data_IF_297730977283
#
_entry.id   IF_297730977283
#
_cell.length_a   1.000
_cell.length_b   1.000
_cell.length_c   1.000
_cell.angle_alpha   90.00
_cell.angle_beta   90.00
_cell.angle_gamma   90.00
#
_symmetry.space_group_name_H-M   'P 1'
#
loop_
_entity.id
_entity.type
_entity.pdbx_description
1 polymer ?
#
# COMPACT_ATOMS: atom_id res chain seq x y z
N UNK A 1 -0.47 6.55 -0.46
CA UNK A 1 -1.26 7.42 0.47
C UNK A 1 -2.16 6.70 1.50
N UNK A 2 -1.69 6.94 2.39
CA UNK A 2 -2.71 6.00 3.61
C UNK A 2 -3.81 7.05 3.90
N UNK A 3 -4.82 6.28 3.54
CA UNK A 3 -5.70 6.91 4.20
C UNK A 3 -6.16 6.52 5.22
N UNK A 4 -5.81 7.69 6.86
CA UNK A 4 -6.07 7.47 8.27
C UNK A 4 -7.16 6.44 8.34
N UNK A 5 -7.75 5.86 9.26
CA UNK A 5 -8.95 5.29 9.49
C UNK A 5 -9.98 6.27 10.12
N UNK A 6 -8.51 7.62 11.29
CA UNK A 6 -9.33 8.67 11.52
C UNK A 6 -9.97 9.35 10.10
N UNK A 7 -9.50 9.68 9.32
CA UNK A 7 -10.24 10.37 8.24
C UNK A 7 -11.61 9.04 7.77
N UNK A 8 -11.65 8.04 7.04
CA UNK A 8 -12.67 7.30 7.02
C UNK A 8 -13.49 7.56 7.86
N UNK A 9 -12.96 7.46 9.01
CA UNK A 9 -14.42 7.33 10.00
C UNK A 9 -14.80 8.75 10.61
N UNK A 10 -14.38 9.85 10.14
CA UNK A 10 -14.41 10.94 10.05
C UNK A 10 -15.31 11.67 9.32
N UNK A 11 -14.92 11.21 7.90
CA UNK A 11 -16.02 11.98 6.55
C UNK A 11 -17.00 10.86 6.55
N UNK A 12 -16.90 9.88 7.13
CA UNK A 12 -18.45 8.97 6.88
C UNK A 12 -19.49 9.31 7.91
N UNK A 13 -18.99 9.79 9.75
CA UNK A 13 -19.76 10.61 10.18
C UNK A 13 -20.15 11.90 9.68
N UNK A 14 -19.33 12.77 9.53
CA UNK A 14 -20.00 14.04 8.61
C UNK A 14 -20.76 13.56 7.80
N UNK A 15 -20.50 12.65 6.52
CA UNK A 15 -21.98 12.54 5.69
C UNK A 15 -22.91 11.84 6.10
N UNK A 16 -22.91 11.08 6.98
CA UNK A 16 -23.95 10.73 7.63
C UNK A 16 -24.57 11.92 8.30
N UNK A 17 -24.51 12.34 9.18
CA UNK A 17 -25.06 13.42 10.16
C UNK A 17 -25.67 14.80 8.81
N UNK A 18 -24.91 15.09 8.04
CA UNK A 18 -25.44 15.56 6.49
C UNK A 18 -26.46 15.10 6.18
N UNK A 19 -26.62 14.13 5.68
CA UNK A 19 -27.92 13.48 5.06
C UNK A 19 -29.07 13.31 6.35
N UNK A 20 -28.84 13.00 7.83
CA UNK A 20 -29.78 12.83 8.80
C UNK A 20 -30.21 14.27 8.69
N UNK A 21 -29.73 15.13 8.94
CA UNK A 21 -30.33 16.91 8.64
C UNK A 21 -31.21 17.25 7.98
N UNK A 22 -30.62 16.56 6.52
CA UNK A 22 -31.42 16.80 5.19
C UNK A 22 -32.88 16.33 5.36
N UNK A 23 -32.63 14.89 5.26
CA UNK A 23 -33.83 14.23 5.03
C UNK A 23 -34.80 13.99 6.26
N UNK A 24 -34.10 13.97 7.52
CA UNK A 24 -35.03 13.15 8.45
C UNK A 24 -35.44 14.76 9.25
N UNK A 25 -34.99 16.09 9.05
CA UNK A 25 -35.10 17.03 9.75
C UNK A 25 -35.79 17.39 11.29
N UNK A 26 -34.77 16.68 12.12
CA UNK A 26 -34.91 16.40 13.34
C UNK A 26 -34.94 17.97 14.15
N UNK A 27 -36.31 17.93 14.40
CA UNK A 27 -35.87 19.59 15.01
C UNK A 27 -35.63 19.87 16.19
N UNK A 28 -35.45 18.49 17.18
CA UNK A 28 -34.98 18.35 18.46
C UNK A 28 -33.32 18.09 18.09
N UNK A 29 -32.51 18.04 17.24
CA UNK A 29 -31.35 17.32 17.41
C UNK A 29 -30.34 18.17 16.07
N UNK A 30 -31.49 18.95 15.56
CA UNK A 30 -31.00 20.03 14.58
C UNK A 30 -29.22 20.80 15.05
N UNK A 31 -29.25 21.16 15.88
CA UNK A 31 -28.03 22.10 16.78
C UNK A 31 -27.01 21.12 16.93
N UNK A 32 -27.10 19.98 17.18
CA UNK A 32 -26.29 18.93 18.02
C UNK A 32 -25.69 17.99 16.71
N UNK A 33 -26.79 17.93 15.59
CA UNK A 33 -26.30 17.28 14.81
C UNK A 33 -25.27 18.34 13.62
N UNK A 34 -25.37 19.29 13.27
CA UNK A 34 -24.93 20.44 12.86
C UNK A 34 -23.61 20.51 13.65
N UNK A 35 -23.41 20.52 14.75
CA UNK A 35 -22.15 21.20 15.39
C UNK A 35 -21.30 19.58 14.99
N UNK A 36 -21.37 18.11 15.20
CA UNK A 36 -20.85 17.01 14.73
C UNK A 36 -20.54 16.98 13.54
N UNK A 37 -21.49 17.24 12.71
CA UNK A 37 -21.61 17.52 10.91
C UNK A 37 -19.71 18.66 10.16
N UNK A 38 -20.01 19.60 11.38
CA UNK A 38 -18.94 20.48 10.95
C UNK A 38 -17.37 19.86 11.82
N UNK A 39 -17.58 19.43 12.80
CA UNK A 39 -16.35 18.67 14.05
C UNK A 39 -16.20 17.84 13.56
N UNK A 40 -16.44 16.75 12.63
CA UNK A 40 -16.35 15.40 11.51
C UNK A 40 -15.51 15.89 10.13
N UNK A 41 -16.43 16.89 9.86
CA UNK A 41 -15.51 17.26 8.67
C UNK A 41 -14.08 18.29 8.68
N UNK A 42 -14.20 18.78 9.58
CA UNK A 42 -12.47 20.00 10.12
C UNK A 42 -12.04 18.41 10.47
N UNK A 43 -12.48 17.58 11.68
CA UNK A 43 -11.25 16.43 11.75
C UNK A 43 -11.23 15.68 10.56
N UNK A 44 -11.77 14.99 9.62
CA UNK A 44 -11.48 14.70 8.40
C UNK A 44 -10.02 15.45 7.80
N UNK A 45 -10.69 16.68 7.48
CA UNK A 45 -9.72 17.34 6.49
C UNK A 45 -8.58 17.88 7.20
N UNK A 46 -8.54 18.09 8.81
CA UNK A 46 -7.13 18.27 9.46
C UNK A 46 -5.99 17.15 9.27
N UNK A 47 -6.78 16.18 9.24
CA UNK A 47 -6.30 14.50 8.82
C UNK A 47 -5.74 14.44 7.54
N UNK A 48 -6.38 14.89 6.47
CA UNK A 48 -6.05 15.15 5.47
C UNK A 48 -4.65 15.56 4.75
N UNK A 49 -4.77 16.80 5.24
CA UNK A 49 -3.86 18.11 5.18
C UNK A 49 -2.63 17.62 5.84
N UNK A 50 -2.49 16.92 7.52
CA UNK A 50 -1.54 16.33 8.23
C UNK A 50 -0.40 15.16 7.44
N UNK A 51 -1.36 14.20 6.71
CA UNK A 51 -0.95 13.23 6.13
C UNK A 51 -0.64 13.00 4.74
N UNK A 52 -0.76 14.18 4.31
CA UNK A 52 -1.26 14.58 2.84
C UNK A 52 0.18 15.63 2.55
N UNK A 53 1.31 15.44 2.26
CA UNK A 53 2.40 16.74 1.57
C UNK A 53 1.74 16.78 0.29
N UNK A 54 0.64 18.25 0.27
CA UNK A 54 0.10 18.43 -0.68
C UNK A 54 1.27 18.84 -1.74
N UNK A 55 1.12 17.43 -2.83
CA UNK A 55 2.03 17.70 -4.07
C UNK A 55 0.96 17.60 -5.27
N UNK A 56 0.80 19.14 -5.64
CA UNK A 56 -0.18 18.93 -7.09
C UNK A 56 0.63 18.00 -7.69
N UNK A 57 -0.13 17.07 -8.33
CA UNK A 57 0.09 15.68 -9.55
C UNK A 57 -1.08 15.37 -9.99
N UNK A 58 -1.53 15.42 -11.03
CA UNK A 58 -2.12 14.98 -12.07
C UNK A 58 -3.68 14.64 -11.56
N UNK A 59 -4.86 14.56 -12.48
CA UNK A 59 -6.01 14.40 -12.06
C UNK A 59 -6.16 12.80 -12.15
N UNK A 60 -6.14 12.35 -10.66
CA UNK A 60 -6.66 10.40 -10.72
C UNK A 60 -7.92 10.67 -9.96
N UNK A 61 -8.23 9.45 -9.58
CA UNK A 61 -9.47 8.78 -8.53
C UNK A 61 -9.61 9.70 -7.44
N UNK A 62 -8.11 9.77 -6.89
CA UNK A 62 -8.12 9.82 -5.64
C UNK A 62 -7.99 11.67 -5.82
N UNK A 63 -7.35 12.32 -6.42
CA UNK A 63 -7.47 13.70 -6.40
C UNK A 63 -9.49 14.39 -6.80
N UNK A 64 -9.77 13.24 -7.83
CA UNK A 64 -11.59 13.72 -7.90
C UNK A 64 -11.97 13.59 -6.66
N UNK A 65 -11.60 12.40 -5.64
CA UNK A 65 -12.60 12.22 -4.03
C UNK A 65 -12.35 13.67 -3.30
N UNK A 66 -10.78 13.72 -3.44
CA UNK A 66 -10.23 14.91 -2.73
C UNK A 66 -11.13 16.12 -2.76
N UNK A 67 -11.18 16.82 -4.28
CA UNK A 67 -12.14 17.84 -4.84
C UNK A 67 -13.24 17.92 -4.07
N UNK A 68 -14.03 16.96 -4.57
CA UNK A 68 -15.43 16.23 -4.14
C UNK A 68 -15.74 16.33 -2.97
N UNK A 69 -14.70 15.92 -1.79
CA UNK A 69 -15.03 16.30 -0.46
C UNK A 69 -14.46 17.51 0.04
N UNK A 70 -13.80 18.12 -0.30
CA UNK A 70 -13.30 20.23 0.14
C UNK A 70 -14.52 20.60 -0.39
N UNK A 71 -15.54 19.64 -1.74
CA UNK A 71 -17.06 21.00 -2.18
C UNK A 71 -18.10 20.67 -0.80
N UNK A 72 -18.06 19.14 -0.51
CA UNK A 72 -19.00 18.98 0.56
C UNK A 72 -18.75 19.89 1.47
N UNK A 73 -17.52 19.21 2.26
CA UNK A 73 -16.84 20.41 3.68
C UNK A 73 -17.32 22.11 3.09
N UNK A 74 -17.21 22.79 2.09
CA UNK A 74 -17.33 24.23 1.75
C UNK A 74 -18.87 24.27 1.96
N UNK A 75 -19.21 23.74 1.22
CA UNK A 75 -21.27 23.97 0.88
C UNK A 75 -21.49 23.31 2.47
N UNK A 76 -21.29 22.41 2.95
CA UNK A 76 -21.64 21.86 4.64
C UNK A 76 -21.38 23.03 5.53
N UNK A 77 -19.96 23.77 5.35
CA UNK A 77 -19.96 25.42 6.83
C UNK A 77 -20.62 26.14 5.77
N UNK A 78 -20.99 26.55 4.76
CA UNK A 78 -21.60 27.83 4.22
C UNK A 78 -23.41 27.32 4.58
N UNK A 79 -23.63 26.20 4.60
CA UNK A 79 -25.00 25.74 4.83
C UNK A 79 -25.24 25.68 6.34
N UNK A 80 -24.42 25.75 7.28
CA UNK A 80 -24.58 25.99 8.69
C UNK A 80 -24.51 27.79 8.98
N UNK A 81 -23.12 28.55 8.19
CA UNK A 81 -23.01 29.87 8.25
C UNK A 81 -24.81 30.31 7.92
N UNK A 82 -25.12 30.02 7.11
CA UNK A 82 -26.66 30.90 6.55
C UNK A 82 -27.72 30.49 7.35
N UNK A 83 -27.58 29.37 7.86
CA UNK A 83 -28.52 29.22 9.60
C UNK A 83 -28.40 30.34 10.35
N UNK A 84 -27.19 30.47 10.94
CA UNK A 84 -27.02 31.60 11.53
C UNK A 84 -26.84 33.18 11.14
N UNK A 85 -26.11 33.27 9.78
CA UNK A 85 -26.47 34.85 9.49
C UNK A 85 -27.83 35.14 8.47
N UNK A 86 -28.19 34.25 8.19
CA UNK A 86 -29.45 34.60 7.01
C UNK A 86 -30.91 34.21 7.88
N UNK A 87 -31.02 33.84 9.32
CA UNK A 87 -32.17 34.17 10.15
C UNK A 87 -33.44 35.04 9.72
N UNK A 88 -34.11 35.54 9.30
CA UNK A 88 -35.40 34.22 8.78
C UNK A 88 -35.35 34.77 7.24
N UNK A 89 -34.55 35.72 6.17
CA UNK A 89 -34.81 36.21 5.42
C UNK A 89 -35.18 35.45 3.96
N UNK A 90 -34.49 34.40 3.88
CA UNK A 90 -34.39 34.05 2.97
C UNK A 90 -34.44 31.93 3.29
N UNK A 91 -35.58 31.39 3.77
CA UNK A 91 -35.26 30.04 3.98
C UNK A 91 -34.96 29.41 3.10
N UNK A 92 -35.57 29.29 1.64
CA UNK A 92 -35.35 28.73 0.25
C UNK A 92 -33.58 29.01 -0.24
N UNK A 93 -32.46 29.52 0.28
CA UNK A 93 -31.41 30.02 -0.01
C UNK A 93 -30.56 28.66 0.89
N UNK A 94 -31.02 28.73 2.22
CA UNK A 94 -30.28 27.49 3.31
C UNK A 94 -31.11 26.59 2.95
N UNK A 95 -32.16 25.98 2.70
CA UNK A 95 -32.15 24.74 1.82
C UNK A 95 -31.77 24.22 0.62
N UNK A 96 -31.53 25.05 -0.09
CA UNK A 96 -30.60 24.54 -1.24
C UNK A 96 -29.19 24.30 -1.26
N UNK A 97 -28.63 25.56 0.43
CA UNK A 97 -27.15 24.86 0.08
C UNK A 97 -27.19 23.79 1.15
N UNK A 98 -28.18 23.38 1.78
CA UNK A 98 -28.24 22.04 2.55
C UNK A 98 -28.75 20.41 1.54
N UNK A 99 -29.53 21.19 0.60
CA UNK A 99 -29.40 19.81 -0.50
C UNK A 99 -28.30 19.78 -1.25
N UNK A 100 -27.44 20.70 -1.56
CA UNK A 100 -26.40 20.94 -2.32
C UNK A 100 -25.06 20.36 -1.91
N UNK A 101 -24.93 20.53 -0.14
CA UNK A 101 -23.77 19.87 0.62
C UNK A 101 -24.26 17.98 0.91
N UNK A 102 -25.77 18.05 1.23
CA UNK A 102 -26.00 16.08 1.07
C UNK A 102 -25.24 15.53 0.13
N UNK A 103 -26.02 15.80 -1.64
CA UNK A 103 -25.41 15.88 -2.87
C UNK A 103 -24.35 15.22 -2.54
N UNK A 104 -23.16 16.41 -2.15
CA UNK A 104 -21.84 15.80 -2.44
C UNK A 104 -21.63 15.27 -1.37
N UNK A 105 -21.52 15.52 -0.47
CA UNK A 105 -21.13 14.31 0.52
C UNK A 105 -21.76 13.25 0.42
N UNK A 106 -22.55 12.58 -0.20
CA UNK A 106 -23.20 11.35 -0.98
C UNK A 106 -22.34 10.89 -2.22
N UNK A 107 -21.96 11.57 -2.65
CA UNK A 107 -21.34 11.64 -3.98
C UNK A 107 -19.71 11.49 -3.20
N UNK A 108 -19.16 11.88 -2.47
CA UNK A 108 -18.03 11.94 -1.98
C UNK A 108 -17.96 10.41 -1.11
N UNK A 109 -18.65 10.09 -0.48
CA UNK A 109 -18.50 9.07 0.53
C UNK A 109 -19.29 7.67 -1.07
N UNK A 110 -19.69 7.65 -1.89
CA UNK A 110 -19.95 7.07 -2.77
C UNK A 110 -18.46 5.91 -3.80
N UNK A 111 -17.82 7.40 -4.08
CA UNK A 111 -16.62 7.45 -4.74
C UNK A 111 -15.54 7.13 -3.55
N UNK A 112 -15.65 7.14 -2.12
CA UNK A 112 -15.00 6.42 -1.34
C UNK A 112 -14.81 5.15 -1.24
N UNK A 113 -16.02 4.91 -0.96
CA UNK A 113 -16.83 3.48 -1.11
C UNK A 113 -16.44 2.62 -2.67
N UNK A 114 -16.08 3.40 -4.26
CA UNK A 114 -15.42 2.44 -5.09
C UNK A 114 -14.03 2.79 -4.99
N UNK A 115 -13.45 3.53 -4.44
CA UNK A 115 -11.89 3.78 -4.28
C UNK A 115 -11.48 2.15 -3.32
N UNK A 116 -12.23 2.23 -1.73
CA UNK A 116 -12.04 1.09 -1.25
C UNK A 116 -12.52 -0.03 -1.66
N UNK A 117 -13.12 -0.11 -2.50
CA UNK A 117 -13.46 -1.36 -3.72
C UNK A 117 -12.68 -2.01 -4.46
N UNK A 118 -11.86 -0.60 -4.85
CA UNK A 118 -10.68 -1.25 -5.96
C UNK A 118 -9.61 -1.20 -4.71
N UNK A 119 -9.28 -1.35 -3.87
CA UNK A 119 -8.23 -1.93 -2.85
C UNK A 119 -8.54 -3.12 -2.41
N UNK A 120 -10.06 -3.68 -2.35
CA UNK A 120 -10.00 -5.05 -2.10
C UNK A 120 -10.54 -5.74 -3.72
N UNK A 121 -10.39 -5.08 -4.77
CA UNK A 121 -10.69 -5.81 -5.76
C UNK A 121 -9.29 -6.85 -6.27
N UNK A 122 -9.17 -7.79 -6.33
CA UNK A 122 -8.29 -8.79 -6.76
C UNK A 122 -7.40 -8.15 -7.92
N UNK A 123 -6.27 -8.03 -8.32
CA UNK A 123 -5.68 -7.27 -9.33
C UNK A 123 -5.31 -8.84 -10.40
N UNK A 124 -4.73 -8.69 -11.23
CA UNK A 124 -4.92 -9.41 -12.70
C UNK A 124 -4.45 -10.69 -12.07
N UNK A 125 -5.32 -11.57 -12.37
CA UNK A 125 -4.79 -12.85 -12.34
C UNK A 125 -3.57 -13.39 -13.23
N UNK A 126 -2.31 -13.11 -12.81
CA UNK A 126 -1.11 -13.96 -13.26
C UNK A 126 -0.83 -15.05 -13.12
N UNK A 127 -1.45 -16.26 -13.83
CA UNK A 127 -1.01 -17.64 -13.80
C UNK A 127 -0.04 -17.74 -14.36
N UNK A 128 1.72 -17.51 -14.71
CA UNK A 128 2.67 -17.68 -14.85
C UNK A 128 3.45 -18.42 -14.41
N UNK A 129 3.77 -19.46 -14.52
CA UNK A 129 5.10 -20.59 -14.05
C UNK A 129 6.16 -19.95 -13.83
N UNK A 130 6.97 -19.82 -12.98
CA UNK A 130 8.33 -19.08 -12.66
C UNK A 130 9.09 -19.93 -14.46
N UNK A 131 10.15 -19.55 -14.62
CA UNK A 131 11.03 -19.51 -15.64
C UNK A 131 12.00 -19.94 -15.66
N UNK A 132 12.93 -20.24 -15.62
CA UNK A 132 14.65 -20.46 -15.32
C UNK A 132 14.75 -19.11 -16.28
N UNK A 133 15.92 -18.71 -15.75
CA UNK A 133 16.37 -17.07 -16.09
C UNK A 133 17.94 -17.20 -15.80
N UNK A 134 18.47 -16.19 -16.86
CA UNK A 134 19.92 -15.87 -16.21
C UNK A 134 20.12 -14.70 -15.33
N UNK A 135 21.24 -14.87 -14.53
CA UNK A 135 21.67 -13.76 -13.34
C UNK A 135 22.12 -12.49 -14.25
N UNK A 136 22.29 -13.01 -15.61
CA UNK A 136 22.66 -11.72 -16.23
C UNK A 136 21.84 -11.16 -17.18
N UNK A 137 21.29 -9.62 -16.70
CA UNK A 137 20.09 -9.35 -17.42
C UNK A 137 20.33 -8.39 -18.22
N UNK A 138 19.42 -8.24 -20.00
CA UNK A 138 19.79 -7.69 -20.64
C UNK A 138 20.08 -6.26 -20.98
N UNK A 139 19.37 -5.60 -19.86
CA UNK A 139 19.82 -3.72 -19.36
C UNK A 139 19.04 -3.54 -20.25
N UNK A 140 17.87 -3.65 -20.87
CA UNK A 140 16.91 -2.88 -21.85
C UNK A 140 15.17 -3.45 -21.07
N UNK A 141 14.80 -2.27 -21.13
CA UNK A 141 13.30 -2.47 -20.04
C UNK A 141 12.30 -3.20 -21.10
N UNK A 142 12.06 -4.29 -20.65
CA UNK A 142 10.85 -5.35 -21.36
C UNK A 142 10.10 -4.64 -21.39
N UNK A 143 8.88 -4.79 -22.23
CA UNK A 143 7.80 -3.94 -22.16
C UNK A 143 6.62 -5.22 -22.04
N UNK A 144 6.87 -6.12 -22.43
CA UNK A 144 6.32 -7.36 -22.17
C UNK A 144 6.58 -8.68 -22.12
N UNK A 145 5.90 -9.96 -21.36
CA UNK A 145 6.75 -11.00 -21.17
C UNK A 145 5.54 -12.06 -21.05
N UNK A 146 5.74 -13.13 -22.02
CA UNK A 146 4.95 -14.14 -22.22
C UNK A 146 3.39 -13.81 -22.43
N UNK A 147 3.23 -12.60 -23.41
CA UNK A 147 2.18 -12.15 -24.14
C UNK A 147 1.32 -11.31 -22.47
N UNK A 148 1.74 -10.76 -21.25
CA UNK A 148 1.54 -9.99 -20.22
C UNK A 148 2.18 -8.60 -20.23
N UNK A 149 1.69 -7.51 -20.42
CA UNK A 149 1.83 -6.11 -20.55
C UNK A 149 2.84 -6.06 -19.12
N UNK A 150 3.84 -5.26 -19.70
CA UNK A 150 4.18 -4.95 -17.89
C UNK A 150 4.30 -3.30 -17.88
N UNK A 151 4.15 -2.88 -16.59
CA UNK A 151 4.12 -1.44 -16.11
C UNK A 151 5.69 -0.92 -16.34
N UNK A 152 5.70 0.15 -17.22
CA UNK A 152 7.38 0.51 -17.62
C UNK A 152 7.70 1.52 -15.88
N UNK A 153 8.81 1.25 -15.86
CA UNK A 153 9.84 1.65 -14.40
C UNK A 153 9.03 3.30 -14.14
N UNK A 154 9.34 4.24 -14.99
CA UNK A 154 8.58 5.60 -15.19
C UNK A 154 7.05 5.78 -14.48
N UNK A 155 6.39 4.69 -14.70
CA UNK A 155 4.73 4.52 -14.29
C UNK A 155 4.69 3.89 -13.37
N UNK A 156 5.05 2.50 -12.50
CA UNK A 156 5.27 2.28 -11.21
C UNK A 156 5.62 3.56 -10.45
N UNK A 157 4.59 3.42 -9.10
CA UNK A 157 4.91 4.10 -7.55
C UNK A 157 5.90 3.29 -6.89
N UNK A 158 6.05 4.07 -6.16
CA UNK A 158 7.54 3.43 -5.36
C UNK A 158 7.02 4.52 -3.79
N UNK A 159 7.01 3.71 -2.88
CA UNK A 159 7.35 4.14 -1.53
C UNK A 159 8.28 3.92 -0.74
N UNK A 160 8.95 4.42 0.29
CA UNK A 160 9.86 4.16 1.42
C UNK A 160 9.59 4.99 2.74
N UNK A 161 10.35 4.25 3.29
CA UNK A 161 10.01 5.17 4.96
C UNK A 161 11.28 6.05 5.25
N UNK A 162 12.24 5.50 4.66
CA UNK A 162 13.38 6.63 4.53
C UNK A 162 13.80 7.68 2.96
N UNK A 163 13.48 7.09 2.37
CA UNK A 163 13.41 7.34 0.87
C UNK A 163 14.39 6.48 0.44
N UNK A 164 14.68 7.20 -0.67
CA UNK A 164 15.16 5.88 -1.67
C UNK A 164 17.07 6.29 -0.93
N UNK A 165 17.19 4.66 -0.62
CA UNK A 165 18.57 4.15 -0.12
C UNK A 165 19.54 3.66 -1.30
N UNK A 166 20.83 4.22 -1.51
CA UNK A 166 21.74 3.51 -1.98
C UNK A 166 22.80 2.96 -1.91
N UNK A 167 22.76 1.89 -2.05
CA UNK A 167 24.22 0.57 -1.26
C UNK A 167 24.74 0.15 -2.66
N UNK A 168 26.22 0.55 -1.96
CA UNK A 168 27.65 0.32 -2.68
C UNK A 168 27.53 -1.50 -2.71
N UNK A 169 27.15 -1.98 -4.22
CA UNK A 169 27.50 -3.23 -4.77
C UNK A 169 28.69 -4.00 -4.32
N UNK A 170 29.77 -3.68 -3.92
CA UNK A 170 30.81 -3.76 -3.43
C UNK A 170 31.16 -4.24 -2.32
N UNK A 171 30.62 -3.74 -1.29
CA UNK A 171 30.39 -3.75 -0.04
C UNK A 171 28.97 -4.27 0.47
N UNK A 172 27.97 -4.58 -0.34
CA UNK A 172 27.19 -5.37 0.23
C UNK A 172 27.36 -7.05 0.34
N UNK A 173 26.36 -7.16 1.34
CA UNK A 173 26.26 -8.71 1.67
C UNK A 173 25.00 -9.09 2.47
N UNK A 174 24.41 -9.73 1.73
CA UNK A 174 23.31 -10.98 2.44
C UNK A 174 23.57 -12.07 3.55
N UNK A 175 22.75 -11.23 5.11
CA UNK A 175 23.38 -12.27 6.49
C UNK A 175 21.85 -13.00 6.15
N UNK A 176 21.88 -14.20 6.36
CA UNK A 176 21.31 -15.37 6.85
C UNK A 176 21.34 -15.73 8.22
N UNK A 177 20.57 -15.84 9.37
CA UNK A 177 20.48 -16.33 10.75
C UNK A 177 19.69 -16.91 11.52
N UNK A 178 19.56 -17.01 12.39
CA UNK A 178 18.50 -17.44 13.39
C UNK A 178 18.46 -18.46 13.72
N UNK A 179 16.94 -19.53 13.27
CA UNK A 179 17.30 -21.17 13.47
C UNK A 179 17.40 -21.64 12.09
N UNK A 180 18.61 -21.36 12.13
CA UNK A 180 19.75 -22.28 10.71
C UNK A 180 21.09 -23.02 11.62
N UNK A 181 21.29 -23.84 10.74
CA UNK A 181 22.62 -24.85 11.26
C UNK A 181 23.54 -24.01 11.13
N UNK A 182 23.63 -23.27 9.98
CA UNK A 182 25.25 -22.04 9.47
C UNK A 182 24.45 -21.25 8.95
N UNK A 183 24.91 -19.93 9.66
CA UNK A 183 24.62 -18.64 9.08
C UNK A 183 25.26 -18.24 7.61
N UNK A 184 24.67 -17.14 6.68
CA UNK A 184 25.45 -17.35 5.26
C UNK A 184 25.54 -15.83 6.29
N UNK A 185 26.72 -15.17 4.93
CA UNK A 185 27.10 -14.18 4.72
C UNK A 185 27.32 -13.97 3.49
N UNK A 186 26.80 -13.66 2.34
CA UNK A 186 27.07 -13.27 0.59
C UNK A 186 27.16 -12.52 0.23
N UNK A 187 27.98 -12.41 -0.48
CA UNK A 187 28.35 -10.89 -1.30
C UNK A 187 27.26 -11.12 -2.48
N UNK A 188 26.72 -9.64 -3.13
CA UNK A 188 26.00 -9.73 -4.35
C UNK A 188 26.61 -10.63 -5.29
N UNK A 189 27.40 -10.75 -5.92
CA UNK A 189 28.34 -11.42 -6.75
C UNK A 189 28.24 -13.25 -6.65
N UNK A 190 28.09 -13.56 -4.88
CA UNK A 190 27.79 -14.75 -4.77
C UNK A 190 26.23 -15.29 -5.00
N UNK A 191 24.92 -14.18 -4.75
CA UNK A 191 24.09 -14.13 -4.36
C UNK A 191 23.51 -14.33 -6.44
N UNK A 192 24.17 -14.15 -7.74
CA UNK A 192 23.83 -13.90 -8.42
C UNK A 192 24.37 -15.78 -9.09
N UNK A 193 25.17 -16.23 -8.37
CA UNK A 193 25.53 -17.60 -8.74
C UNK A 193 24.59 -18.56 -8.21
N UNK A 194 23.13 -17.86 -7.50
CA UNK A 194 22.25 -19.21 -7.22
C UNK A 194 21.20 -19.47 -8.23
N UNK A 195 20.43 -20.61 -8.65
CA UNK A 195 19.64 -20.70 -9.81
C UNK A 195 18.41 -19.94 -9.28
N UNK A 196 18.41 -19.07 -10.72
CA UNK A 196 17.67 -18.10 -11.30
C UNK A 196 16.26 -18.21 -11.58
N UNK A 197 15.51 -17.47 -11.47
CA UNK A 197 13.93 -17.65 -12.56
C UNK A 197 13.57 -16.18 -12.45
N UNK A 198 12.81 -16.34 -13.64
CA UNK A 198 11.98 -15.22 -13.59
C UNK A 198 10.56 -15.59 -13.35
N UNK A 199 9.83 -14.63 -13.43
CA UNK A 199 8.10 -14.64 -13.31
C UNK A 199 7.91 -13.27 -13.31
N UNK A 200 6.35 -13.04 -13.59
CA UNK A 200 5.69 -11.89 -13.29
C UNK A 200 4.86 -11.71 -12.63
N UNK A 201 4.71 -10.65 -11.82
CA UNK A 201 3.81 -10.43 -10.45
C UNK A 201 2.98 -9.37 -10.64
N UNK A 202 1.84 -9.36 -10.04
CA UNK A 202 0.72 -7.75 -9.52
C UNK A 202 1.34 -7.29 -8.09
N UNK A 203 2.11 -6.14 -8.03
CA UNK A 203 2.75 -5.98 -6.74
C UNK A 203 1.21 -4.52 -6.31
N UNK A 204 -0.06 -4.95 -5.74
CA UNK A 204 -1.04 -4.10 -4.74
C UNK A 204 -0.15 -3.65 -3.53
N UNK A 205 -0.37 -2.14 -4.09
CA UNK A 205 -0.65 -1.46 -2.88
C UNK A 205 -1.85 -1.35 -2.06
N UNK A 206 -1.94 -1.28 -0.63
CA UNK A 206 -2.73 -0.59 0.42
C UNK A 206 -3.44 0.55 -0.22
N UNK A 207 -3.04 1.67 -0.71
CA UNK A 207 -3.48 2.77 -1.36
C UNK A 207 -3.90 2.80 -2.70
N UNK A 208 -4.41 1.45 -3.01
CA UNK A 208 -5.13 1.65 -4.31
C UNK A 208 -4.49 1.54 -5.81
N UNK A 209 -3.40 1.47 -5.57
CA UNK A 209 -2.36 1.38 -6.45
C UNK A 209 -1.49 0.24 -6.70
N UNK A 210 -1.25 -0.30 -7.90
CA UNK A 210 -0.61 -1.62 -8.12
C UNK A 210 0.36 -1.02 -9.50
N UNK A 211 0.83 -2.39 -9.46
CA UNK A 211 1.41 -2.91 -11.07
C UNK A 211 1.81 -4.02 -11.41
N UNK A 212 2.52 -4.06 -12.48
CA UNK A 212 3.01 -5.43 -13.20
C UNK A 212 4.14 -5.85 -13.50
N UNK A 213 5.25 -6.38 -13.23
CA UNK A 213 6.00 -6.62 -13.59
C UNK A 213 6.87 -7.97 -13.70
N UNK A 214 7.48 -8.14 -14.39
CA UNK A 214 8.54 -9.48 -14.62
C UNK A 214 9.61 -8.97 -13.50
N UNK A 215 9.75 -9.95 -13.01
CA UNK A 215 10.81 -10.35 -11.42
C UNK A 215 12.02 -11.01 -11.90
N UNK A 216 12.99 -10.76 -11.63
CA UNK A 216 14.45 -11.92 -12.12
C UNK A 216 15.18 -12.40 -10.80
N UNK A 217 15.29 -12.98 -10.33
CA UNK A 217 15.48 -13.86 -9.04
C UNK A 217 16.29 -14.49 -8.47
N UNK A 218 16.56 -14.94 -7.22
CA UNK A 218 16.60 -16.55 -6.80
C UNK A 218 15.33 -16.99 -5.84
N UNK A 219 14.83 -18.27 -5.92
CA UNK A 219 14.05 -18.66 -4.82
C UNK A 219 14.47 -18.60 -3.30
N UNK A 220 13.99 -17.73 -2.13
CA UNK A 220 14.35 -17.49 -0.99
C UNK A 220 14.62 -18.85 -0.30
N UNK A 221 13.77 -19.89 -0.57
CA UNK A 221 14.43 -20.91 -0.02
C UNK A 221 14.94 -21.77 -0.90
N UNK A 222 15.64 -21.58 -1.68
CA UNK A 222 16.70 -22.07 -2.38
C UNK A 222 18.08 -21.56 -1.03
N UNK A 223 17.93 -20.57 -1.22
CA UNK A 223 18.84 -19.54 -0.17
C UNK A 223 19.05 -20.27 1.18
N UNK A 224 17.97 -20.39 1.43
CA UNK A 224 17.47 -20.44 3.83
C UNK A 224 17.86 -22.31 3.78
N UNK A 225 17.95 -23.33 2.20
CA UNK A 225 18.19 -24.46 2.13
C UNK A 225 19.97 -25.03 2.71
N UNK A 226 20.54 -23.40 1.88
CA UNK A 226 22.01 -23.68 2.18
C UNK A 226 22.46 -23.47 3.33
N UNK A 227 21.45 -22.72 4.34
CA UNK A 227 21.90 -22.38 5.74
C UNK A 227 21.04 -23.71 6.79
N UNK A 228 20.44 -24.76 6.45
CA UNK A 228 19.81 -25.60 6.95
C UNK A 228 18.61 -25.35 8.02
N UNK A 229 17.59 -24.90 7.87
CA UNK A 229 17.14 -24.55 8.64
C UNK A 229 16.47 -25.49 9.77
N UNK A 230 16.89 -25.40 11.22
CA UNK A 230 16.34 -25.89 11.49
C UNK A 230 14.26 -26.42 12.39
N UNK A 231 14.29 -27.47 12.67
CA UNK A 231 12.66 -27.60 12.50
C UNK A 231 12.12 -26.80 13.56
N UNK A 232 12.55 -25.71 14.46
CA UNK A 232 11.53 -24.94 15.06
C UNK A 232 11.59 -23.73 14.43
N UNK A 233 11.82 -23.29 13.11
CA UNK A 233 12.01 -22.04 12.54
C UNK A 233 10.82 -22.57 11.81
N UNK A 234 9.80 -21.24 11.77
CA UNK A 234 8.61 -21.48 10.80
C UNK A 234 8.08 -20.67 10.35
N UNK A 235 8.71 -19.49 11.32
CA UNK A 235 8.70 -17.94 10.32
C UNK A 235 9.60 -17.06 10.01
N UNK A 236 10.20 -16.52 8.80
CA UNK A 236 11.09 -15.60 8.34
C UNK A 236 10.73 -14.25 8.31
N UNK A 237 11.81 -13.41 9.13
CA UNK A 237 11.80 -11.79 9.12
C UNK A 237 12.50 -11.38 8.30
N UNK A 238 12.45 -10.66 7.27
CA UNK A 238 13.15 -9.71 6.32
C UNK A 238 13.29 -8.53 7.02
N UNK A 239 14.72 -8.06 6.95
CA UNK A 239 15.35 -6.72 7.22
C UNK A 239 16.17 -5.85 6.26
N UNK A 240 15.74 -4.60 6.37
CA UNK A 240 16.19 -3.72 5.09
C UNK A 240 17.23 -2.54 5.80
N UNK A 241 17.79 -2.10 4.66
CA UNK A 241 18.99 -1.19 4.68
C UNK A 241 18.93 -0.28 5.76
N UNK A 242 17.38 0.54 5.46
CA UNK A 242 16.39 1.70 6.29
C UNK A 242 15.57 1.47 7.38
N UNK A 243 15.85 0.03 7.78
CA UNK A 243 15.45 -0.36 9.59
C UNK A 243 13.67 -0.63 9.25
N UNK A 244 13.60 -1.05 8.00
CA UNK A 244 12.29 -1.44 7.58
C UNK A 244 12.46 -2.97 7.49
N UNK A 245 11.48 -3.61 8.20
CA UNK A 245 10.97 -5.51 8.65
C UNK A 245 9.76 -5.54 7.94
N UNK A 246 9.86 -6.85 7.54
CA UNK A 246 8.36 -7.90 7.36
C UNK A 246 8.83 -9.27 7.67
N UNK A 247 7.62 -9.81 7.83
CA UNK A 247 7.67 -11.02 8.22
C UNK A 247 6.94 -11.91 7.26
N UNK A 248 7.31 -13.29 6.79
CA UNK A 248 6.42 -14.33 6.22
C UNK A 248 6.80 -15.77 6.89
N UNK A 249 5.17 -16.49 6.69
CA UNK A 249 5.53 -17.67 7.40
C UNK A 249 6.46 -18.57 5.76
N UNK A 250 7.21 -19.38 6.96
CA UNK A 250 8.40 -20.52 6.01
C UNK A 250 7.63 -21.23 5.04
N UNK A 251 6.44 -21.57 5.38
CA UNK A 251 5.63 -22.55 4.45
C UNK A 251 4.81 -21.63 3.03
N UNK A 252 4.35 -20.58 3.27
CA UNK A 252 4.38 -19.38 2.11
C UNK A 252 5.85 -19.37 1.42
N UNK A 253 6.63 -19.36 2.04
CA UNK A 253 8.03 -19.23 1.34
C UNK A 253 8.22 -20.54 -0.06
N UNK A 254 8.18 -22.16 1.13
CA UNK A 254 8.15 -22.69 0.24
C UNK A 254 7.18 -23.00 -1.01
N UNK A 255 5.94 -23.12 -0.04
CA UNK A 255 5.24 -23.13 -1.23
C UNK A 255 4.74 -22.49 -2.35
N UNK A 256 5.02 -21.15 -2.70
CA UNK A 256 4.91 -19.92 -2.99
C UNK A 256 5.94 -20.11 -4.14
N UNK A 257 7.11 -20.54 -3.77
CA UNK A 257 8.54 -20.33 -4.29
C UNK A 257 8.81 -18.71 -4.57
N UNK A 258 8.86 -17.96 -3.03
CA UNK A 258 8.69 -16.82 -3.56
C UNK A 258 10.54 -15.54 -3.66
N UNK A 259 10.21 -14.94 -4.76
CA UNK A 259 11.32 -14.60 -5.32
C UNK A 259 11.92 -13.76 -4.13
N UNK A 260 13.46 -13.45 -4.06
CA UNK A 260 13.99 -12.34 -3.80
C UNK A 260 14.56 -11.59 -5.32
N UNK A 261 14.12 -10.95 -5.64
CA UNK A 261 14.77 -10.42 -6.65
C UNK A 261 16.07 -9.25 -6.57
N UNK A 262 16.85 -9.41 -7.86
CA UNK A 262 17.82 -8.71 -8.10
C UNK A 262 17.60 -7.80 -9.64
N UNK A 263 16.84 -7.92 -10.37
CA UNK A 263 15.81 -7.38 -11.30
C UNK A 263 14.47 -7.22 -11.48
N UNK A 264 14.05 -6.12 -12.31
CA UNK A 264 13.01 -5.90 -12.60
C UNK A 264 13.02 -5.65 -14.72
N UNK A 265 11.56 -5.74 -15.06
CA UNK A 265 11.79 -5.89 -16.61
C UNK A 265 13.04 -5.81 -17.62
N UNK A 266 13.82 -6.61 -17.00
CA UNK A 266 14.65 -7.13 -17.87
C UNK A 266 16.32 -6.17 -16.99
N UNK A 267 15.97 -5.10 -16.32
CA UNK A 267 16.89 -4.34 -15.67
C UNK A 267 17.19 -4.53 -14.53
N UNK A 268 18.75 -4.45 -13.89
CA UNK A 268 19.35 -4.45 -12.32
C UNK A 268 18.32 -3.27 -11.62
N UNK A 269 18.00 -3.53 -10.72
CA UNK A 269 16.95 -3.02 -9.66
C UNK A 269 17.86 -1.87 -9.62
N UNK A 270 16.92 -0.74 -10.19
CA UNK A 270 17.16 0.58 -9.88
C UNK A 270 17.57 0.87 -7.89
N UNK A 271 17.92 1.92 -7.56
CA UNK A 271 17.72 2.44 -6.26
C UNK A 271 16.67 2.31 -5.79
N UNK A 272 15.61 3.20 -6.18
CA UNK A 272 14.42 3.50 -5.61
C UNK A 272 13.47 2.08 -5.89
N UNK A 273 13.89 1.35 -6.64
CA UNK A 273 13.51 -0.28 -6.83
C UNK A 273 13.94 -0.99 -5.59
N UNK A 274 14.63 -1.16 -4.99
CA UNK A 274 15.43 -1.99 -3.81
C UNK A 274 16.27 -1.73 -4.03
N UNK A 275 17.39 -1.39 -5.20
CA UNK A 275 18.27 -2.50 -4.94
C UNK A 275 19.52 -2.50 -3.99
N UNK A 276 20.16 -3.68 -3.52
CA UNK A 276 20.24 -4.99 -4.32
C UNK A 276 19.24 -5.78 -4.08
N UNK A 277 18.64 -6.04 -3.37
CA UNK A 277 17.75 -7.01 -3.29
C UNK A 277 16.23 -6.30 -3.06
N UNK A 278 14.75 -7.10 -3.59
CA UNK A 278 13.80 -6.86 -3.14
C UNK A 278 13.10 -8.55 -2.86
N UNK A 279 12.41 -8.43 -2.13
CA UNK A 279 11.11 -9.35 -1.66
C UNK A 279 10.27 -9.31 -2.82
N UNK A 280 9.91 -10.54 -3.25
CA UNK A 280 8.31 -10.64 -4.59
C UNK A 280 7.30 -11.25 -3.48
N UNK A 281 6.50 -10.66 -2.99
CA UNK A 281 5.46 -11.59 -2.45
C UNK A 281 4.51 -11.21 -3.12
N UNK A 282 4.12 -12.26 -3.72
CA UNK A 282 3.23 -12.63 -4.47
C UNK A 282 1.99 -12.98 -3.61
N UNK A 283 0.76 -12.23 -4.44
CA UNK A 283 -0.81 -12.29 -3.56
C UNK A 283 -0.70 -11.41 -2.10
N UNK A 284 0.51 -11.08 -1.71
CA UNK A 284 0.30 -9.83 -0.61
C UNK A 284 0.31 -8.47 -0.98
N UNK A 285 0.28 -7.55 0.19
CA UNK A 285 -0.24 -6.28 -0.06
C UNK A 285 1.76 -5.91 -0.28
N UNK A 286 2.12 -4.51 -1.27
CA UNK A 286 2.86 -4.15 -0.93
C UNK A 286 3.92 -3.54 0.30
N UNK A 287 3.20 -3.54 1.12
CA UNK A 287 3.77 -3.91 2.47
C UNK A 287 5.07 -5.14 2.86
N UNK A 288 4.52 -6.44 2.24
CA UNK A 288 5.30 -7.50 2.30
C UNK A 288 6.42 -7.43 1.04
N UNK A 289 6.23 -6.33 0.71
CA UNK A 289 7.53 -6.35 -0.78
C UNK A 289 8.60 -5.52 -0.35
N UNK A 290 9.56 -5.97 0.93
CA UNK A 290 10.40 -5.20 1.46
C UNK A 290 11.43 -5.40 0.51
N UNK A 291 11.92 -3.99 0.34
CA UNK A 291 13.44 -3.74 -0.91
C UNK A 291 14.94 -3.22 0.35
N UNK A 292 15.53 -3.01 -0.15
CA UNK A 292 17.05 -3.21 0.15
C UNK A 292 17.31 -4.09 1.38
N UNK A 293 16.92 -4.94 1.25
CA UNK A 293 17.08 -6.63 2.27
C UNK A 293 18.54 -7.03 2.31
N UNK A 294 18.78 -6.53 4.02
CA UNK A 294 20.40 -6.81 4.00
C UNK A 294 20.26 -8.19 5.50
N UNK A 295 19.19 -8.30 5.62
CA UNK A 295 19.16 -9.50 6.95
C UNK A 295 17.71 -10.41 6.43
N UNK A 296 17.82 -11.67 6.79
CA UNK A 296 17.56 -12.69 6.66
C UNK A 296 16.87 -13.88 7.72
N UNK A 297 16.27 -13.90 8.53
CA UNK A 297 16.22 -14.21 9.94
C UNK A 297 15.10 -15.72 10.31
N UNK A 298 15.83 -16.16 10.26
CA UNK A 298 14.10 -17.42 10.47
C UNK A 298 14.13 -17.51 12.11
N UNK A 299 13.28 -17.69 12.50
CA UNK A 299 12.65 -17.56 13.89
C UNK A 299 10.92 -18.98 14.05
N UNK A 300 11.05 -19.06 15.63
CA UNK A 300 10.15 -19.96 15.77
C UNK A 300 8.61 -19.28 16.43
N UNK A 301 8.43 -18.38 15.99
CA UNK A 301 6.95 -17.63 16.40
C UNK A 301 7.18 -16.18 15.31
N UNK A 302 5.75 -15.91 14.91
CA UNK A 302 5.25 -15.03 14.01
C UNK A 302 5.51 -13.59 14.24
N UNK A 303 6.21 -12.93 13.98
CA UNK A 303 6.95 -11.43 13.94
C UNK A 303 6.27 -10.39 13.68
N UNK A 304 5.75 -8.79 14.31
CA UNK A 304 5.03 -8.22 13.32
C UNK A 304 6.23 -7.02 12.75
N UNK A 305 6.16 -6.99 11.84
CA UNK A 305 6.97 -6.10 10.93
C UNK A 305 6.86 -4.37 11.49
N UNK A 306 7.38 -3.58 10.29
CA UNK A 306 7.55 -1.72 10.81
C UNK A 306 5.76 -1.49 10.50
N UNK A 307 5.20 -1.90 9.43
CA UNK A 307 3.70 -2.03 9.48
C UNK A 307 2.26 -2.85 10.20
N UNK A 308 2.53 -3.83 10.52
CA UNK A 308 2.07 -4.94 10.67
C UNK A 308 2.33 -4.33 12.62
N UNK A 309 3.34 -3.86 13.14
CA UNK A 309 3.30 -3.19 14.40
C UNK A 309 2.48 -1.98 14.66
N UNK A 310 1.66 -1.19 13.49
CA UNK A 310 1.15 -0.44 13.27
C UNK A 310 -0.06 -0.23 12.97
N UNK A 311 -0.45 -1.82 12.92
CA UNK A 311 -2.40 -2.53 12.79
C UNK A 311 -2.63 -2.57 11.43
N UNK A 312 -1.29 -2.98 10.72
CA UNK A 312 -1.73 -3.48 9.11
C UNK A 312 -1.66 -5.43 9.83
N UNK A 313 -2.64 -5.94 8.67
CA UNK A 313 -2.50 -7.15 8.78
C UNK A 313 -1.42 -8.40 8.57
N UNK A 314 -1.03 -8.85 9.63
CA UNK A 314 0.37 -9.47 9.33
C UNK A 314 0.31 -11.20 8.28
N UNK A 315 -1.01 -11.17 8.12
CA UNK A 315 -1.47 -12.07 6.85
C UNK A 315 -0.74 -11.69 5.49
N UNK A 316 -1.51 -10.03 5.21
CA UNK A 316 -1.20 -8.78 4.32
C UNK A 316 -1.91 -9.82 3.12
N UNK A 317 -2.88 -9.95 3.16
CA UNK A 317 -3.09 -11.20 1.51
C UNK A 317 -4.31 -10.39 0.84
N UNK A 318 -3.61 -10.26 -0.71
CA UNK A 318 -4.01 -9.57 -1.17
C UNK A 318 -5.45 -9.54 -1.63
N UNK A 319 -6.74 -9.11 -1.58
CA UNK A 319 -7.99 -9.09 -1.46
C UNK A 319 -8.92 -9.51 0.01
N UNK A 320 -7.63 -9.28 1.09
CA UNK A 320 -8.59 -9.22 2.12
C UNK A 320 -8.40 -7.51 2.58
N UNK A 321 -9.29 -7.30 3.97
CA UNK A 321 -9.00 -6.03 4.63
C UNK A 321 -8.00 -5.96 5.00
N UNK A 322 -6.74 -4.96 5.00
CA UNK A 322 -5.03 -4.69 4.97
C UNK A 322 -4.75 -4.68 6.69
N UNK A 323 -5.95 -4.67 7.42
CA UNK A 323 -5.65 -3.75 8.97
C UNK A 323 -6.21 -4.98 9.53
N UNK A 324 -5.38 -4.93 10.72
CA UNK A 324 -5.83 -6.00 11.70
C UNK A 324 -5.28 -5.93 12.99
#
# INVERSE_FOLDING_TARGET
MVFSTVHWVASSLAAISTLILVFLHPKKYLRPLSYSMVFFAALGLADYIVNQQVVLAIIDSHTIHAWVGIAALSLSLLSFASAFLMRPRRPRAHCRLGYAAAVFSAAALFIGVILLGGVFSKGPVIDVEQQPASSVLPEIEATEFLGIKLTPLSDQRNNAIKGTQYIDRQNYTLRVRGLVDRELNMTYDELLQLPTYSEVSYMPCVEGWGFTAKWTGFRVIDLLNLSVIRPSGIYVVFRSYDDYSTGLPLDYLQNGKILMAFGINDLTLPADRGFPLQLVARDKYGYKWAKWITEIEVVSEEVRGYWESRGYSNSANFGEFPFG
#
